data_IF_467775503332
#
_entry.id   IF_467775503332
#
_cell.length_a   1.000
_cell.length_b   1.000
_cell.length_c   1.000
_cell.angle_alpha   90.00
_cell.angle_beta   90.00
_cell.angle_gamma   90.00
#
_symmetry.space_group_name_H-M   'P 1'
#
loop_
_entity.id
_entity.type
_entity.pdbx_description
1 polymer ?
#
# COMPACT_ATOMS: atom_id res chain seq x y z
N UNK A 1 -2.00 -14.48 -9.74
CA UNK A 1 -2.06 -14.30 -8.23
C UNK A 1 -2.86 -12.82 -8.07
N UNK A 2 -4.25 -12.65 -7.38
CA UNK A 2 -4.71 -11.15 -7.51
C UNK A 2 -4.86 -10.76 -5.90
N UNK A 3 -4.36 -9.41 -5.89
CA UNK A 3 -4.24 -8.85 -4.88
C UNK A 3 -4.88 -7.64 -5.24
N UNK A 4 -5.47 -7.56 -3.87
CA UNK A 4 -6.47 -6.06 -3.39
C UNK A 4 -5.74 -5.23 -2.35
N UNK A 5 -5.81 -4.40 -2.24
CA UNK A 5 -5.53 -3.22 -0.73
C UNK A 5 -7.38 -3.04 -0.16
N UNK A 6 -7.28 -3.33 1.19
CA UNK A 6 -8.16 -3.11 1.86
C UNK A 6 -8.29 -2.35 2.71
N UNK A 7 -7.36 -1.77 3.06
CA UNK A 7 -7.01 -0.55 4.35
C UNK A 7 -5.99 0.26 4.28
N UNK A 8 -5.73 1.31 4.60
CA UNK A 8 -4.03 2.09 5.03
C UNK A 8 -4.61 2.39 6.42
N UNK A 9 -3.94 2.58 7.39
CA UNK A 9 -3.71 3.00 8.64
C UNK A 9 -2.54 3.72 8.69
N UNK A 10 -2.54 5.33 8.80
CA UNK A 10 -1.65 6.06 8.77
C UNK A 10 -1.79 6.04 10.80
N UNK A 11 -0.38 5.61 10.96
CA UNK A 11 -0.14 5.49 12.74
C UNK A 11 -0.15 6.45 13.16
N UNK A 12 0.43 8.04 13.11
CA UNK A 12 0.42 8.85 13.27
C UNK A 12 0.21 10.30 12.97
N UNK A 13 -1.50 10.67 12.88
CA UNK A 13 -1.79 11.85 12.15
C UNK A 13 -1.34 12.94 13.15
N UNK A 14 -0.66 12.37 14.72
CA UNK A 14 -1.02 13.64 15.36
C UNK A 14 1.05 14.22 15.34
N UNK A 15 1.51 13.47 14.69
CA UNK A 15 3.42 13.93 14.60
C UNK A 15 3.30 14.91 13.44
N UNK A 16 1.98 14.92 12.39
CA UNK A 16 2.21 15.68 11.24
C UNK A 16 2.20 17.58 11.53
N UNK A 17 2.84 17.92 10.99
CA UNK A 17 2.97 19.54 11.36
C UNK A 17 1.60 20.33 11.27
N UNK A 18 0.83 20.40 10.86
CA UNK A 18 -0.75 20.22 10.85
C UNK A 18 -1.42 20.99 11.44
N UNK A 19 -2.11 22.19 11.06
CA UNK A 19 -2.88 23.07 11.88
C UNK A 19 -4.75 22.67 12.37
N UNK A 20 -4.84 22.44 13.13
CA UNK A 20 -6.18 21.84 13.63
C UNK A 20 -7.33 21.73 12.62
N UNK A 21 -7.34 22.87 11.40
CA UNK A 21 -8.19 22.62 10.46
C UNK A 21 -7.84 21.67 9.35
N UNK A 22 -6.67 21.42 9.25
CA UNK A 22 -5.72 20.48 8.29
C UNK A 22 -5.85 18.85 9.06
N UNK A 23 -6.16 19.06 10.54
CA UNK A 23 -6.25 17.33 11.04
C UNK A 23 -7.66 17.15 11.02
N UNK A 24 -8.41 17.80 11.08
CA UNK A 24 -9.63 17.70 11.20
C UNK A 24 -10.12 17.06 9.76
N UNK A 25 -9.77 17.89 8.08
CA UNK A 25 -9.34 17.63 6.76
C UNK A 25 -9.01 15.81 7.08
N UNK A 26 -8.07 15.23 7.25
CA UNK A 26 -7.45 14.28 7.29
C UNK A 26 -8.01 13.64 8.38
N UNK A 27 -8.02 13.44 8.92
CA UNK A 27 -9.10 12.74 9.90
C UNK A 27 -10.46 11.80 9.25
N UNK A 28 -11.17 12.92 8.26
CA UNK A 28 -12.57 13.22 7.16
C UNK A 28 -11.66 11.81 6.29
N UNK A 29 -10.90 12.26 5.68
CA UNK A 29 -10.33 11.42 4.48
C UNK A 29 -9.81 9.92 4.93
N UNK A 30 -8.72 9.78 6.28
CA UNK A 30 -9.06 8.19 6.85
C UNK A 30 -10.08 8.16 7.19
N UNK A 31 -11.25 8.17 7.64
CA UNK A 31 -12.56 7.71 7.69
C UNK A 31 -13.44 7.67 6.22
N UNK A 32 -12.95 8.11 5.41
CA UNK A 32 -14.09 8.42 4.24
C UNK A 32 -13.32 7.24 2.98
N UNK A 33 -12.10 7.52 2.83
CA UNK A 33 -11.00 6.51 1.94
C UNK A 33 -9.54 6.71 1.98
N UNK A 34 -9.69 5.77 3.01
CA UNK A 34 -8.11 6.04 3.62
C UNK A 34 -7.03 5.64 2.50
N UNK A 35 -7.15 4.83 1.69
CA UNK A 35 -6.36 4.02 0.59
C UNK A 35 -6.41 5.29 -0.56
N UNK A 36 -6.94 6.41 -0.44
CA UNK A 36 -6.23 8.22 -1.02
C UNK A 36 -5.34 8.44 -0.55
N UNK A 37 -4.77 8.21 0.62
CA UNK A 37 -3.42 8.40 1.30
C UNK A 37 -2.34 7.94 0.39
N UNK A 38 -2.44 6.59 0.13
CA UNK A 38 -1.69 6.03 -0.95
C UNK A 38 -0.69 7.02 -1.83
N UNK A 39 0.27 7.27 -1.83
CA UNK A 39 1.04 7.75 -2.86
C UNK A 39 1.29 6.93 -4.07
N UNK A 40 1.87 5.61 -3.52
CA UNK A 40 2.71 4.25 -4.39
C UNK A 40 2.52 2.73 -3.33
N UNK A 41 2.24 1.82 -4.06
CA UNK A 41 1.99 0.78 -3.58
C UNK A 41 3.15 -0.27 -4.54
N UNK A 42 3.37 -1.31 -4.14
CA UNK A 42 4.61 -1.99 -4.50
C UNK A 42 4.25 -4.13 -4.00
N UNK A 43 4.77 -4.45 -4.75
CA UNK A 43 4.63 -6.05 -4.71
C UNK A 43 5.79 -6.82 -4.80
N UNK A 44 6.43 -7.67 -3.54
CA UNK A 44 6.83 -8.78 -3.89
C UNK A 44 6.33 -9.87 -3.61
N UNK A 45 6.28 -11.18 -4.57
CA UNK A 45 5.26 -11.92 -4.73
C UNK A 45 5.96 -13.15 -4.31
N UNK A 46 7.05 -13.03 -4.01
CA UNK A 46 8.56 -14.02 -3.47
C UNK A 46 9.00 -13.72 -2.28
N UNK A 47 8.67 -12.86 -1.23
CA UNK A 47 9.34 -12.34 -0.25
C UNK A 47 9.81 -12.99 0.79
N UNK A 48 11.28 -13.20 0.69
CA UNK A 48 12.01 -14.31 2.09
C UNK A 48 12.47 -14.23 3.02
N UNK A 49 11.14 -13.16 3.54
CA UNK A 49 11.37 -12.24 5.44
C UNK A 49 12.43 -11.82 5.31
N UNK A 50 13.59 -10.99 4.61
CA UNK A 50 14.77 -10.33 4.80
C UNK A 50 14.40 -9.18 3.66
N UNK A 51 15.11 -8.93 2.19
CA UNK A 51 15.00 -8.82 1.64
C UNK A 51 14.13 -8.07 0.56
N UNK A 52 12.77 -6.80 0.76
CA UNK A 52 12.08 -6.62 -0.34
C UNK A 52 12.41 -6.33 -1.83
N UNK A 53 11.82 -7.26 -2.59
CA UNK A 53 12.31 -7.37 -3.89
C UNK A 53 11.24 -6.80 -4.88
N UNK A 54 11.10 -5.55 -5.10
CA UNK A 54 9.28 -4.76 -6.11
C UNK A 54 9.57 -5.72 -7.12
N UNK A 55 8.49 -6.50 -8.01
CA UNK A 55 8.48 -7.08 -9.08
C UNK A 55 6.95 -5.82 -9.72
N UNK A 56 6.29 -5.67 -9.02
CA UNK A 56 4.88 -4.35 -9.60
C UNK A 56 4.75 -3.58 -8.81
N UNK A 57 4.58 -2.48 -9.61
CA UNK A 57 4.32 -1.14 -8.57
C UNK A 57 2.88 -0.53 -9.26
N UNK A 58 2.62 0.61 -8.70
CA UNK A 58 1.25 1.50 -8.62
C UNK A 58 1.60 2.71 -8.35
N UNK A 59 1.59 3.90 -8.69
CA UNK A 59 1.52 4.54 -8.60
C UNK A 59 0.53 5.80 -9.00
N UNK A 60 -0.01 6.71 -8.09
CA UNK A 60 -1.09 7.72 -8.51
C UNK A 60 -0.68 8.56 -9.47
N UNK A 61 0.64 8.89 -9.73
CA UNK A 61 1.02 9.81 -11.27
C UNK A 61 0.70 8.97 -12.54
N UNK A 62 0.20 7.30 -12.45
CA UNK A 62 0.21 6.55 -13.64
C UNK A 62 -1.46 7.43 -13.54
N UNK A 63 -2.17 7.67 -12.97
CA UNK A 63 -3.73 8.08 -13.85
C UNK A 63 -4.00 9.31 -13.56
N UNK A 64 -4.83 9.65 -14.02
CA UNK A 64 -5.50 11.55 -14.81
C UNK A 64 -6.19 11.51 -13.20
N UNK A 65 -6.59 11.36 -12.34
CA UNK A 65 -7.78 11.39 -11.54
C UNK A 65 -6.60 11.03 -9.98
N UNK A 66 -5.22 11.14 -10.33
CA UNK A 66 -3.93 11.45 -8.93
C UNK A 66 -4.88 10.43 -7.73
N UNK A 67 -5.45 8.87 -8.48
CA UNK A 67 -5.83 7.85 -7.69
C UNK A 67 -4.89 6.75 -7.94
N UNK A 68 -4.83 5.40 -7.07
CA UNK A 68 -3.99 4.19 -7.52
C UNK A 68 -4.79 3.18 -7.75
N UNK A 69 -4.16 2.66 -8.94
CA UNK A 69 -5.47 1.22 -9.07
C UNK A 69 -5.31 0.22 -7.61
N UNK A 70 -6.09 0.08 -6.87
CA UNK A 70 -6.30 -0.53 -5.77
C UNK A 70 -5.85 -2.30 -5.79
N UNK A 71 -6.02 -2.97 -6.86
CA UNK A 71 -6.10 -4.02 -7.46
C UNK A 71 -4.65 -4.35 -8.24
N UNK A 72 -3.92 -5.54 -8.26
CA UNK A 72 -2.92 -5.97 -8.58
C UNK A 72 -3.51 -7.22 -9.43
N UNK A 73 -3.13 -7.82 -10.74
CA UNK A 73 -2.85 -9.30 -11.25
C UNK A 73 -1.71 -9.50 -11.55
N UNK A 74 -1.12 -10.68 -10.92
CA UNK A 74 0.23 -10.50 -11.18
C UNK A 74 0.60 -12.10 -12.07
N UNK A 75 0.90 -12.81 -12.66
CA UNK A 75 1.56 -13.82 -13.13
C UNK A 75 2.77 -14.23 -12.40
N UNK A 76 2.51 -15.56 -11.76
CA UNK A 76 3.85 -16.11 -11.11
C UNK A 76 3.99 -17.31 -11.67
N UNK A 77 5.13 -17.86 -11.06
CA UNK A 77 5.00 -19.16 -11.36
C UNK A 77 4.56 -20.59 -10.45
N UNK A 78 4.19 -21.22 -11.23
CA UNK A 78 3.29 -22.32 -10.36
C UNK A 78 4.37 -22.39 -9.37
N UNK A 79 3.87 -22.64 -7.84
CA UNK A 79 4.63 -22.52 -6.64
C UNK A 79 4.29 -23.84 -6.17
N UNK A 80 4.73 -25.17 -5.69
CA UNK A 80 3.92 -26.29 -5.19
C UNK A 80 4.12 -25.92 -3.31
N UNK A 81 4.56 -25.03 -2.95
CA UNK A 81 5.07 -24.92 -1.98
C UNK A 81 4.68 -23.41 -1.14
N UNK A 82 4.28 -23.27 -0.11
CA UNK A 82 4.18 -22.52 0.82
C UNK A 82 5.22 -21.05 0.08
N UNK A 83 4.70 -19.94 -0.13
CA UNK A 83 5.26 -18.99 -0.12
C UNK A 83 5.02 -17.53 0.12
N UNK A 84 5.49 -16.34 0.50
CA UNK A 84 4.64 -15.39 1.00
C UNK A 84 4.92 -14.12 0.00
N UNK A 85 3.76 -13.15 0.12
CA UNK A 85 3.82 -12.42 -0.74
C UNK A 85 4.07 -11.29 0.24
N UNK A 86 4.67 -9.80 0.09
CA UNK A 86 5.10 -8.58 0.53
C UNK A 86 4.35 -7.64 0.08
N UNK A 87 3.50 -7.00 0.37
CA UNK A 87 3.05 -5.40 0.36
C UNK A 87 3.54 -4.50 0.78
N UNK A 88 3.99 -3.12 0.24
CA UNK A 88 4.92 -2.50 0.99
C UNK A 88 3.37 -1.01 0.09
N UNK A 89 3.10 0.20 1.11
CA UNK A 89 2.49 0.73 0.22
C UNK A 89 3.29 2.49 1.31
N UNK A 90 3.40 4.08 0.29
CA UNK A 90 4.03 4.66 0.88
C UNK A 90 2.86 5.34 0.29
N UNK A 91 2.51 6.30 1.68
CA UNK A 91 1.63 7.86 1.80
C UNK A 91 2.21 8.81 0.88
N UNK A 92 1.26 9.95 1.11
CA UNK A 92 1.66 11.52 0.94
C UNK A 92 2.61 12.26 1.18
N UNK A 93 2.56 11.67 2.67
CA UNK A 93 3.62 12.27 3.91
C UNK A 93 5.06 11.45 3.94
N UNK A 94 4.99 9.99 3.18
CA UNK A 94 6.72 10.08 2.81
C UNK A 94 6.51 8.35 3.91
N UNK A 95 5.23 8.06 4.71
CA UNK A 95 5.51 6.75 5.68
C UNK A 95 5.39 5.92 4.68
N UNK A 96 5.87 4.50 5.45
CA UNK A 96 5.97 3.54 4.36
C UNK A 96 5.11 2.15 5.71
N UNK A 97 3.84 1.59 5.00
CA UNK A 97 4.01 0.31 5.21
C UNK A 97 4.07 -0.99 4.59
N UNK A 98 4.26 -1.96 5.55
CA UNK A 98 3.81 -3.15 4.66
C UNK A 98 3.53 -4.39 5.49
N UNK A 99 3.10 -5.19 4.53
CA UNK A 99 2.27 -6.63 4.87
C UNK A 99 2.38 -7.68 4.58
N UNK A 100 2.77 -8.44 5.35
CA UNK A 100 3.34 -10.34 4.54
C UNK A 100 2.19 -10.74 5.02
N UNK A 101 1.25 -11.92 3.60
CA UNK A 101 0.78 -12.59 4.06
C UNK A 101 1.49 -14.07 2.93
N UNK A 102 1.26 -15.38 4.21
CA UNK A 102 1.52 -16.61 3.36
C UNK A 102 0.34 -17.13 2.56
N UNK A 103 1.08 -17.55 1.56
CA UNK A 103 -0.10 -17.94 0.38
C UNK A 103 0.35 -19.82 0.40
N UNK A 104 -0.68 -20.67 0.62
CA UNK A 104 -0.83 -21.87 0.21
C UNK A 104 -1.09 -22.94 -0.75
#
# INVERSE_FOLDING_TARGET
LDIELDNYILLSPDVLPLDEKNKEKLEKVIGDDPLSLVEYWSIDPNYDGEIFRSKWQEYRENNDDLRIKKSAKIIIPKIDKKFKVCIKAVDVFGFESATVKEIN
#
